data_IF_854783864405
#
_entry.id   IF_854783864405
#
_cell.length_a   1.000
_cell.length_b   1.000
_cell.length_c   1.000
_cell.angle_alpha   90.00
_cell.angle_beta   90.00
_cell.angle_gamma   90.00
#
_symmetry.space_group_name_H-M   'P 1'
#
loop_
_entity.id
_entity.type
_entity.pdbx_description
1 polymer ?
#
# COMPACT_ATOMS: atom_id res chain seq x y z
N UNK A 1 -8.64 -2.79 -39.12
CA UNK A 1 -7.95 -1.47 -38.88
C UNK A 1 -7.92 -0.90 -37.24
N UNK A 2 -6.98 -0.98 -36.22
CA UNK A 2 -7.65 -0.90 -35.13
C UNK A 2 -7.41 0.35 -34.53
N UNK A 3 -7.98 1.39 -33.58
CA UNK A 3 -8.58 2.63 -33.43
C UNK A 3 -6.91 2.89 -32.66
N UNK A 4 -5.98 3.74 -33.26
CA UNK A 4 -4.66 3.65 -32.17
C UNK A 4 -5.37 4.95 -30.85
N UNK A 5 -6.34 5.76 -30.81
CA UNK A 5 -6.96 6.07 -29.68
C UNK A 5 -6.70 5.78 -28.55
N UNK A 6 -6.36 4.09 -28.04
CA UNK A 6 -6.62 3.75 -26.78
C UNK A 6 -5.26 4.04 -25.72
N UNK A 7 -4.26 4.51 -26.04
CA UNK A 7 -2.84 4.36 -25.21
C UNK A 7 -2.93 5.72 -24.51
N UNK A 8 -3.06 6.94 -25.13
CA UNK A 8 -2.61 8.41 -24.60
C UNK A 8 -3.72 8.92 -25.22
N UNK A 9 -4.35 10.33 -23.78
CA UNK A 9 -5.44 10.93 -24.01
C UNK A 9 -4.69 12.05 -23.43
N UNK A 10 -4.48 12.72 -22.64
CA UNK A 10 -4.28 13.88 -21.81
C UNK A 10 -3.14 14.41 -20.84
N UNK A 11 -2.22 14.93 -20.71
CA UNK A 11 -0.88 15.12 -19.87
C UNK A 11 -1.48 16.08 -18.64
N UNK A 12 -1.55 15.13 -17.28
CA UNK A 12 -1.50 15.28 -16.12
C UNK A 12 -0.22 15.46 -15.14
N UNK A 13 -0.16 16.30 -13.92
CA UNK A 13 0.57 15.81 -13.20
C UNK A 13 -0.19 14.92 -11.93
N UNK A 14 0.56 14.11 -11.46
CA UNK A 14 -0.24 13.10 -10.40
C UNK A 14 0.59 12.63 -9.88
N UNK A 15 0.55 12.54 -8.81
CA UNK A 15 1.44 11.59 -7.64
C UNK A 15 1.23 10.31 -7.69
N UNK A 16 2.27 9.65 -8.34
CA UNK A 16 2.65 8.56 -8.75
C UNK A 16 4.11 7.71 -8.45
N UNK A 17 3.26 6.73 -7.77
CA UNK A 17 4.91 5.50 -7.51
C UNK A 17 4.26 4.07 -8.43
N UNK A 18 5.76 3.44 -9.28
CA UNK A 18 5.61 2.66 -9.51
C UNK A 18 6.93 1.59 -9.63
N UNK A 19 6.60 0.34 -9.47
CA UNK A 19 7.64 -0.96 -9.33
C UNK A 19 7.61 -2.29 -10.20
N UNK A 20 8.34 -2.82 -10.65
CA UNK A 20 8.53 -3.78 -11.89
C UNK A 20 7.93 -5.26 -10.95
N UNK A 21 7.17 -5.87 -11.12
CA UNK A 21 6.85 -6.96 -10.86
C UNK A 21 7.96 -8.15 -10.35
N UNK A 22 9.21 -8.03 -11.18
CA UNK A 22 9.83 -8.62 -10.61
C UNK A 22 10.69 -8.45 -9.10
N UNK A 23 10.65 -6.95 -9.24
CA UNK A 23 11.87 -5.96 -8.15
C UNK A 23 10.07 -6.08 -7.06
N UNK A 24 9.35 -6.10 -7.25
CA UNK A 24 8.19 -6.56 -6.20
C UNK A 24 8.60 -7.75 -5.59
N UNK A 25 8.56 -9.24 -6.40
CA UNK A 25 8.58 -10.25 -6.29
C UNK A 25 10.38 -10.72 -5.13
N UNK A 26 11.30 -10.62 -6.08
CA UNK A 26 12.06 -9.62 -4.93
C UNK A 26 12.18 -9.23 -3.55
N UNK A 27 11.79 -8.15 -3.55
CA UNK A 27 11.55 -7.42 -2.29
C UNK A 27 10.60 -8.08 -1.45
N UNK A 28 9.45 -8.67 -1.75
CA UNK A 28 8.81 -9.20 -0.95
C UNK A 28 9.53 -10.83 -0.33
N UNK A 29 10.49 -11.29 -1.03
CA UNK A 29 11.02 -12.54 -0.71
C UNK A 29 12.19 -12.04 0.00
N UNK A 30 12.84 -10.35 0.34
CA UNK A 30 13.93 -10.39 1.29
C UNK A 30 13.00 -10.35 2.36
N UNK A 31 11.82 -8.94 2.18
CA UNK A 31 10.70 -9.10 3.48
C UNK A 31 10.83 -10.32 4.69
N UNK A 32 10.29 -10.88 4.00
CA UNK A 32 10.07 -12.24 4.43
C UNK A 32 10.99 -12.84 5.26
N UNK A 33 12.27 -13.16 4.69
CA UNK A 33 13.65 -13.72 5.41
C UNK A 33 13.98 -12.34 6.43
N UNK A 34 14.01 -10.99 6.12
CA UNK A 34 14.14 -10.17 7.45
C UNK A 34 12.91 -10.27 8.40
N UNK A 35 11.54 -10.00 8.15
CA UNK A 35 10.85 -9.89 9.09
C UNK A 35 10.98 -11.15 10.17
N UNK A 36 10.76 -12.37 10.02
CA UNK A 36 11.03 -13.31 10.66
C UNK A 36 12.00 -13.85 10.78
N UNK A 37 12.84 -14.31 11.34
CA UNK A 37 14.12 -14.38 11.81
C UNK A 37 14.25 -15.90 12.68
N UNK A 38 14.92 -16.67 12.14
CA UNK A 38 15.08 -18.05 12.96
C UNK A 38 14.54 -17.82 14.89
N UNK A 39 15.50 -17.04 15.45
CA UNK A 39 15.32 -16.68 16.62
C UNK A 39 13.80 -16.37 17.32
N UNK A 40 13.25 -15.00 16.26
CA UNK A 40 12.38 -14.87 16.65
C UNK A 40 10.86 -16.42 16.54
N UNK A 41 10.93 -16.68 15.67
CA UNK A 41 10.56 -18.22 15.02
C UNK A 41 10.93 -18.92 16.45
N UNK A 42 11.79 -19.24 16.90
CA UNK A 42 11.99 -20.16 18.04
C UNK A 42 11.14 -19.82 19.16
N UNK A 43 11.49 -18.28 19.47
CA UNK A 43 10.83 -17.30 20.37
C UNK A 43 9.24 -17.66 20.50
N UNK A 44 8.51 -17.50 19.58
CA UNK A 44 7.19 -17.97 19.70
C UNK A 44 6.43 -19.20 19.58
N UNK A 45 7.40 -20.13 18.89
CA UNK A 45 7.27 -21.43 19.44
C UNK A 45 7.07 -21.92 21.08
N UNK A 46 8.33 -21.40 21.44
CA UNK A 46 8.47 -21.16 22.96
C UNK A 46 7.38 -20.97 23.82
N UNK A 47 7.07 -19.25 22.99
CA UNK A 47 5.54 -18.92 23.70
C UNK A 47 4.07 -19.58 23.99
N UNK A 48 4.22 -20.28 22.52
CA UNK A 48 3.15 -21.20 22.24
C UNK A 48 2.97 -22.38 23.03
N UNK A 49 4.03 -22.98 23.14
CA UNK A 49 3.98 -24.08 24.55
C UNK A 49 4.20 -24.11 25.68
N UNK A 50 4.43 -22.79 26.08
CA UNK A 50 4.64 -22.07 27.40
C UNK A 50 3.14 -21.93 28.15
N UNK A 51 2.75 -21.15 27.02
CA UNK A 51 1.21 -20.76 27.41
C UNK A 51 0.54 -22.43 26.93
N UNK A 52 0.60 -23.60 26.25
CA UNK A 52 -0.43 -24.61 25.99
C UNK A 52 -0.32 -25.46 27.34
N UNK A 53 1.03 -25.43 28.20
CA UNK A 53 1.58 -26.36 29.12
C UNK A 53 0.62 -25.63 30.31
N UNK A 54 0.76 -24.28 30.30
CA UNK A 54 -0.29 -23.44 31.75
C UNK A 54 -1.40 -23.73 31.62
N UNK A 55 -2.29 -23.39 30.22
CA UNK A 55 -3.68 -24.28 30.23
C UNK A 55 -3.97 -24.85 30.87
N UNK A 56 -3.09 -26.39 30.42
CA UNK A 56 -3.24 -27.54 31.03
C UNK A 56 -3.18 -27.95 32.08
N UNK A 57 -2.25 -27.20 32.95
CA UNK A 57 -1.77 -27.92 34.11
C UNK A 57 -2.35 -26.55 35.13
N UNK A 58 -2.77 -25.83 34.92
CA UNK A 58 -2.97 -24.61 36.07
C UNK A 58 -4.85 -24.33 36.25
N UNK A 59 -5.68 -25.20 34.83
CA UNK A 59 -6.84 -24.88 34.93
C UNK A 59 -7.38 -26.09 34.72
N UNK A 60 -8.68 -26.42 35.89
CA UNK A 60 -9.38 -27.61 35.26
C UNK A 60 -10.20 -27.60 34.17
N UNK A 61 -10.96 -28.36 33.51
CA UNK A 61 -12.04 -28.29 32.06
C UNK A 61 -12.90 -27.75 33.10
N UNK A 62 -13.33 -26.38 32.47
CA UNK A 62 -14.73 -25.85 32.54
C UNK A 62 -14.60 -24.32 33.26
N UNK A 63 -13.54 -23.87 33.84
CA UNK A 63 -13.47 -22.85 34.39
C UNK A 63 -13.62 -21.68 33.23
N UNK A 64 -14.36 -20.60 33.46
CA UNK A 64 -14.61 -19.43 33.17
C UNK A 64 -13.08 -18.43 32.24
N UNK A 65 -12.31 -18.62 33.75
CA UNK A 65 -10.99 -18.12 33.15
C UNK A 65 -10.62 -18.86 32.03
N UNK A 66 -10.38 -19.96 32.11
CA UNK A 66 -10.12 -21.00 31.44
C UNK A 66 -10.47 -20.78 29.71
N UNK A 67 -11.46 -20.74 29.47
CA UNK A 67 -12.53 -19.98 28.10
C UNK A 67 -12.29 -18.81 27.71
N UNK A 68 -11.93 -17.70 28.68
CA UNK A 68 -11.33 -16.31 28.39
C UNK A 68 -9.97 -16.19 28.00
N UNK A 69 -9.18 -17.19 28.58
CA UNK A 69 -7.98 -16.93 27.89
C UNK A 69 -7.08 -18.08 26.33
N UNK A 70 -8.56 -19.52 26.49
CA UNK A 70 -8.44 -20.16 25.34
C UNK A 70 -8.85 -19.00 24.16
N UNK A 71 -9.63 -18.46 24.68
CA UNK A 71 -10.28 -17.19 23.19
C UNK A 71 -9.42 -16.23 22.80
N UNK A 72 -8.44 -15.85 23.53
CA UNK A 72 -7.64 -14.67 23.67
C UNK A 72 -6.38 -15.78 22.85
N UNK A 73 -5.98 -16.75 23.08
CA UNK A 73 -4.91 -17.16 22.42
C UNK A 73 -5.43 -17.56 20.91
N UNK A 74 -6.30 -18.10 20.96
CA UNK A 74 -7.49 -18.63 19.74
C UNK A 74 -7.41 -17.33 18.51
N UNK A 75 -7.74 -16.16 19.11
CA UNK A 75 -7.86 -14.75 18.33
C UNK A 75 -6.24 -14.00 18.01
N UNK A 76 -5.43 -14.55 18.63
CA UNK A 76 -3.90 -14.22 18.27
C UNK A 76 -3.46 -15.30 17.75
N UNK A 77 -4.15 -16.56 17.59
CA UNK A 77 -3.45 -17.06 16.46
C UNK A 77 -4.18 -17.21 15.32
N UNK A 78 -5.24 -16.67 15.01
CA UNK A 78 -5.93 -16.05 13.71
C UNK A 78 -5.61 -14.76 13.19
N UNK A 79 -4.55 -14.24 13.93
CA UNK A 79 -4.07 -12.97 13.65
C UNK A 79 -2.99 -13.21 13.14
N UNK A 80 -2.07 -13.97 13.93
CA UNK A 80 -0.82 -15.06 13.39
C UNK A 80 -0.68 -15.45 11.85
N UNK A 81 -1.96 -16.13 11.69
CA UNK A 81 -2.08 -16.98 10.56
C UNK A 81 -2.33 -15.91 9.64
N UNK A 82 -3.19 -14.85 9.79
CA UNK A 82 -3.60 -13.98 8.67
C UNK A 82 -1.79 -13.57 8.33
N UNK A 83 -1.03 -12.79 9.38
CA UNK A 83 -0.28 -12.07 8.99
C UNK A 83 0.73 -12.94 8.23
N UNK A 84 1.22 -14.63 8.81
CA UNK A 84 2.23 -15.38 8.20
C UNK A 84 1.73 -15.50 6.79
N UNK A 85 0.83 -15.19 6.37
CA UNK A 85 -0.08 -15.35 5.04
C UNK A 85 0.86 -14.00 4.32
N UNK A 86 0.29 -12.93 4.67
CA UNK A 86 1.15 -11.43 4.63
C UNK A 86 2.57 -11.51 4.17
N UNK A 87 3.15 -11.57 5.07
CA UNK A 87 4.56 -11.91 5.24
C UNK A 87 5.42 -12.79 4.28
N UNK A 88 4.36 -13.44 3.46
CA UNK A 88 4.71 -14.37 2.36
C UNK A 88 3.95 -14.02 0.89
N UNK A 89 3.85 -12.83 0.90
CA UNK A 89 2.74 -12.57 -0.05
C UNK A 89 1.21 -13.33 -0.43
N UNK A 90 0.99 -14.40 0.08
CA UNK A 90 0.29 -15.22 -0.48
C UNK A 90 -1.61 -14.78 0.38
N UNK A 91 -2.03 -14.90 -0.47
CA UNK A 91 -3.48 -14.36 -0.34
C UNK A 91 -4.44 -15.13 0.04
N UNK A 92 -4.79 -14.92 1.65
CA UNK A 92 -5.39 -16.06 2.50
C UNK A 92 -6.60 -16.69 2.09
N UNK A 93 -6.86 -15.59 1.07
CA UNK A 93 -8.94 -15.99 0.67
C UNK A 93 -8.77 -16.84 -0.37
N UNK A 94 -7.24 -17.63 -0.45
CA UNK A 94 -7.21 -19.02 -1.54
C UNK A 94 -7.10 -20.26 -0.28
N UNK A 95 -7.02 -19.83 0.95
CA UNK A 95 -6.65 -21.27 1.81
C UNK A 95 -7.86 -21.27 2.02
N UNK A 96 -8.54 -22.93 1.93
CA UNK A 96 -9.95 -23.93 2.40
C UNK A 96 -10.26 -22.81 3.90
N UNK A 97 -9.69 -22.85 5.02
CA UNK A 97 -10.05 -22.22 6.14
C UNK A 97 -10.38 -20.78 6.01
N UNK A 98 -9.82 -19.83 5.14
CA UNK A 98 -10.23 -18.25 5.63
C UNK A 98 -11.68 -17.90 5.75
N UNK A 99 -12.54 -18.26 5.14
CA UNK A 99 -13.91 -18.02 5.10
C UNK A 99 -14.22 -18.59 6.79
N UNK A 100 -14.09 -19.69 6.84
CA UNK A 100 -14.25 -20.20 8.32
C UNK A 100 -13.69 -19.47 9.59
N UNK A 101 -12.77 -19.44 9.69
CA UNK A 101 -11.75 -18.34 10.66
C UNK A 101 -12.29 -17.27 10.40
N UNK A 102 -12.59 -16.49 9.36
CA UNK A 102 -13.15 -15.10 9.94
C UNK A 102 -14.86 -15.36 9.97
N UNK A 103 -15.30 -15.72 9.41
CA UNK A 103 -16.86 -16.34 10.13
C UNK A 103 -16.59 -16.59 11.92
N UNK A 104 -15.80 -17.70 12.62
CA UNK A 104 -15.41 -18.13 13.58
C UNK A 104 -15.04 -17.18 14.91
N UNK A 105 -14.25 -15.74 14.12
CA UNK A 105 -13.81 -14.71 14.95
C UNK A 105 -14.82 -14.06 15.20
N UNK A 106 -15.66 -13.41 14.08
CA UNK A 106 -16.68 -12.78 14.25
C UNK A 106 -18.22 -12.76 15.01
N UNK A 107 -18.02 -14.15 15.78
CA UNK A 107 -18.90 -15.05 16.27
C UNK A 107 -18.37 -15.27 17.17
N UNK A 108 -16.85 -14.60 17.65
CA UNK A 108 -16.51 -15.04 18.95
C UNK A 108 -16.44 -13.89 20.05
N UNK A 109 -17.56 -14.18 21.17
CA UNK A 109 -17.52 -12.91 21.97
C UNK A 109 -16.79 -13.11 23.57
N UNK A 110 -16.53 -12.20 23.70
CA UNK A 110 -15.65 -12.20 25.71
C UNK A 110 -17.11 -12.87 26.45
N UNK A 111 -16.75 -13.77 26.84
CA UNK A 111 -17.67 -14.31 28.21
C UNK A 111 -18.16 -13.48 29.00
N UNK A 112 -19.46 -13.50 29.03
CA UNK A 112 -20.12 -13.22 30.31
C UNK A 112 -19.85 -13.26 32.06
N UNK A 113 -18.71 -13.00 32.58
CA UNK A 113 -18.05 -12.78 34.01
C UNK A 113 -19.11 -12.47 34.86
N UNK A 114 -19.53 -13.66 35.82
CA UNK A 114 -20.66 -13.02 36.90
C UNK A 114 -20.08 -12.48 37.71
N UNK A 115 -18.10 -12.33 38.26
CA UNK A 115 -17.65 -11.30 38.79
C UNK A 115 -16.82 -10.47 38.54
N UNK A 116 -16.75 -9.12 38.37
CA UNK A 116 -15.93 -8.25 38.16
C UNK A 116 -14.76 -7.94 38.53
N UNK A 117 -13.25 -8.71 38.18
CA UNK A 117 -12.26 -9.44 38.74
C UNK A 117 -11.51 -8.16 38.27
N UNK A 118 -10.26 -7.74 38.82
CA UNK A 118 -9.17 -6.66 39.02
C UNK A 118 -8.10 -6.42 37.81
N UNK A 119 -8.01 -7.95 37.12
CA UNK A 119 -7.89 -7.96 35.69
C UNK A 119 -8.83 -7.84 34.22
N UNK A 120 -10.53 -7.82 34.61
CA UNK A 120 -11.09 -7.99 33.89
C UNK A 120 -10.99 -6.36 32.66
N UNK A 121 -10.41 -5.75 33.14
CA UNK A 121 -9.91 -4.07 32.56
C UNK A 121 -8.86 -4.64 31.34
N UNK A 122 -8.27 -5.15 31.95
CA UNK A 122 -6.39 -5.97 30.80
C UNK A 122 -7.25 -6.54 29.67
N UNK A 123 -7.97 -7.97 29.86
CA UNK A 123 -8.96 -8.43 29.45
C UNK A 123 -9.55 -7.85 27.89
N UNK A 124 -9.97 -6.75 28.79
CA UNK A 124 -10.75 -5.71 27.66
C UNK A 124 -10.52 -5.26 26.63
N UNK A 125 -8.93 -4.65 27.36
CA UNK A 125 -8.07 -4.04 26.95
C UNK A 125 -7.56 -4.59 25.72
N UNK A 126 -7.23 -6.19 26.00
CA UNK A 126 -6.85 -7.02 25.39
C UNK A 126 -7.51 -7.39 23.73
N UNK A 127 -9.12 -7.69 24.55
CA UNK A 127 -10.00 -7.95 23.25
C UNK A 127 -10.03 -6.82 22.40
N UNK A 128 -10.28 -5.78 22.91
CA UNK A 128 -9.86 -4.39 21.83
C UNK A 128 -9.07 -3.97 20.69
N UNK A 129 -7.46 -4.67 21.11
CA UNK A 129 -6.78 -4.08 20.80
C UNK A 129 -6.15 -5.49 19.14
N UNK A 130 -6.98 -6.92 20.17
CA UNK A 130 -6.83 -7.82 19.24
C UNK A 130 -7.97 -7.59 17.84
N UNK A 131 -9.04 -7.28 18.25
CA UNK A 131 -9.82 -6.51 17.47
C UNK A 131 -9.76 -5.65 16.17
N UNK A 132 -8.96 -4.75 16.78
CA UNK A 132 -8.48 -3.78 15.74
C UNK A 132 -7.28 -4.23 14.73
N UNK A 133 -6.48 -5.07 15.34
CA UNK A 133 -5.44 -5.66 14.64
C UNK A 133 -6.28 -6.58 13.82
N UNK A 134 -7.30 -7.52 13.76
CA UNK A 134 -7.84 -8.57 13.01
C UNK A 134 -8.37 -7.68 12.17
N UNK A 135 -9.51 -6.54 12.35
CA UNK A 135 -9.90 -5.90 11.23
C UNK A 135 -9.29 -5.47 10.50
N UNK A 136 -7.72 -4.86 10.60
CA UNK A 136 -6.81 -3.69 9.98
C UNK A 136 -6.47 -5.42 9.18
N UNK A 137 -6.33 -6.42 9.45
CA UNK A 137 -5.69 -7.57 8.58
C UNK A 137 -6.81 -7.76 7.94
N UNK A 138 -7.76 -8.62 8.20
CA UNK A 138 -9.36 -8.21 7.00
C UNK A 138 -9.19 -7.60 5.97
N UNK A 139 -9.35 -6.34 6.22
CA UNK A 139 -9.48 -5.19 5.80
C UNK A 139 -8.25 -5.10 4.38
N UNK A 140 -7.21 -5.01 5.11
CA UNK A 140 -5.92 -5.39 4.12
C UNK A 140 -6.01 -6.72 2.74
N UNK A 141 -7.03 -8.13 3.59
CA UNK A 141 -6.59 -9.00 2.43
C UNK A 141 -7.98 -8.59 1.53
N UNK A 142 -8.92 -8.45 2.16
CA UNK A 142 -10.41 -8.27 1.19
C UNK A 142 -9.99 -6.50 0.03
N UNK A 143 -9.27 -5.80 0.22
CA UNK A 143 -8.73 -4.78 -0.66
C UNK A 143 -7.81 -5.01 -0.95
N UNK A 144 -6.76 -6.40 -0.84
CA UNK A 144 -5.81 -6.72 -1.72
C UNK A 144 -5.91 -6.93 -2.78
N UNK A 145 -5.30 -6.54 -4.20
CA UNK A 145 -5.17 -6.01 -5.70
C UNK A 145 -4.57 -7.71 -6.01
N UNK A 146 -5.47 -8.90 -6.91
CA UNK A 146 -4.60 -9.89 -7.31
C UNK A 146 -4.95 -11.06 -6.21
N UNK A 147 -5.05 -10.60 -4.96
CA UNK A 147 -4.07 -11.04 -3.92
C UNK A 147 -2.67 -11.13 -4.11
N UNK A 148 -1.64 -10.34 -4.56
CA UNK A 148 -0.52 -10.04 -4.24
C UNK A 148 -0.15 -8.84 -3.66
N UNK A 149 -1.09 -7.75 -4.33
CA UNK A 149 -0.60 -6.30 -3.40
C UNK A 149 -1.55 -5.94 -2.06
N UNK A 150 -1.07 -5.72 -1.10
CA UNK A 150 -1.39 -5.36 0.23
C UNK A 150 -1.39 -4.03 0.67
N UNK A 151 -2.32 -3.21 0.69
CA UNK A 151 -2.23 -2.09 1.36
C UNK A 151 -2.52 -2.06 2.59
N UNK A 152 -1.60 -1.23 3.61
CA UNK A 152 -1.94 -0.89 5.31
C UNK A 152 -2.16 0.78 5.46
N UNK A 153 -4.00 0.55 5.08
CA UNK A 153 -3.90 2.06 4.92
C UNK A 153 -4.40 2.24 6.87
N UNK A 154 -3.89 1.53 7.75
CA UNK A 154 -4.46 2.56 9.17
C UNK A 154 -2.74 2.62 9.19
N UNK A 155 -2.75 3.66 10.58
CA UNK A 155 -1.67 3.78 11.32
C UNK A 155 -0.91 3.13 12.06
N UNK A 156 0.40 3.04 12.34
CA UNK A 156 0.69 2.40 13.19
C UNK A 156 0.68 2.85 14.68
N UNK A 157 0.72 1.55 15.50
CA UNK A 157 0.24 1.99 16.74
C UNK A 157 1.13 1.56 17.79
N UNK A 158 1.44 2.50 18.55
CA UNK A 158 1.76 1.59 19.98
C UNK A 158 2.30 -0.23 20.89
N UNK A 159 2.77 -0.51 20.74
CA UNK A 159 2.40 -2.06 21.79
C UNK A 159 1.41 -1.45 22.82
N UNK A 160 1.19 -3.13 23.02
CA UNK A 160 -0.09 -3.33 23.90
C UNK A 160 0.93 -3.42 25.96
N UNK A 161 0.80 -2.25 26.60
CA UNK A 161 1.33 -1.98 27.98
C UNK A 161 0.13 -2.64 28.64
N UNK A 162 0.33 -3.59 29.76
CA UNK A 162 -0.48 -3.84 30.86
C UNK A 162 -0.30 -3.16 31.46
N UNK A 163 0.77 -2.65 32.57
CA UNK A 163 0.61 -1.17 32.85
C UNK A 163 -0.35 0.04 33.24
N UNK A 164 -1.24 0.32 31.65
CA UNK A 164 -1.71 0.90 31.52
C UNK A 164 -3.31 0.42 31.97
N UNK A 165 -3.40 -0.57 32.50
CA UNK A 165 -4.81 -1.49 32.88
C UNK A 165 -4.70 -1.83 34.08
N UNK A 166 -3.13 -2.57 34.57
CA UNK A 166 -3.11 -3.18 35.54
C UNK A 166 -1.49 -3.16 36.41
N UNK A 167 -1.43 -2.36 37.40
CA UNK A 167 -0.11 -2.47 37.63
C UNK A 167 0.88 -3.02 38.43
N UNK A 168 0.39 -4.43 39.22
CA UNK A 168 1.13 -5.42 39.55
C UNK A 168 1.10 -6.71 38.75
N UNK A 169 1.23 -6.55 37.49
CA UNK A 169 0.92 -8.22 36.77
C UNK A 169 1.95 -9.05 36.97
N UNK A 170 2.89 -8.31 36.73
CA UNK A 170 4.55 -9.21 36.94
C UNK A 170 5.02 -9.66 38.35
N UNK A 171 4.22 -9.08 39.55
CA UNK A 171 4.29 -9.42 40.78
C UNK A 171 3.80 -10.45 40.76
N UNK A 172 2.57 -10.59 40.54
CA UNK A 172 1.23 -11.70 40.29
C UNK A 172 1.83 -12.50 39.51
N UNK A 173 2.41 -12.58 38.61
CA UNK A 173 3.07 -13.84 37.94
C UNK A 173 3.79 -14.41 38.95
N UNK A 174 5.19 -13.48 38.79
CA UNK A 174 6.23 -14.43 39.43
C UNK A 174 5.83 -14.69 40.83
N UNK A 175 5.16 -14.44 41.74
CA UNK A 175 4.28 -14.83 42.68
C UNK A 175 3.37 -16.55 42.76
N UNK A 176 3.80 -17.15 41.11
CA UNK A 176 2.77 -17.99 40.96
C UNK A 176 1.17 -18.00 40.87
N UNK A 177 0.88 -16.73 40.66
CA UNK A 177 -0.45 -17.10 40.29
C UNK A 177 -0.79 -16.79 38.71
N UNK A 178 -1.20 -17.97 38.66
CA UNK A 178 -1.41 -18.60 37.01
C UNK A 178 -1.95 -17.70 36.59
N UNK A 179 -3.37 -17.30 36.39
CA UNK A 179 -3.91 -16.58 35.78
C UNK A 179 -3.51 -14.97 34.92
N UNK A 180 -2.31 -15.01 36.19
CA UNK A 180 -1.16 -13.60 35.93
C UNK A 180 -0.14 -14.33 34.92
N UNK A 181 0.31 -15.59 34.90
CA UNK A 181 1.38 -16.04 34.07
C UNK A 181 0.42 -15.71 32.77
N UNK A 182 -0.17 -16.71 32.93
CA UNK A 182 -1.16 -16.71 31.50
C UNK A 182 -0.80 -15.74 30.65
N UNK A 183 -1.56 -14.58 31.16
CA UNK A 183 -2.30 -12.91 30.79
C UNK A 183 -0.23 -12.39 30.21
N UNK A 184 0.54 -12.45 31.04
CA UNK A 184 2.32 -12.30 30.90
C UNK A 184 2.14 -12.64 29.26
N UNK A 185 2.23 -14.11 28.93
CA UNK A 185 2.44 -14.79 28.10
C UNK A 185 2.04 -14.37 27.06
N UNK A 186 0.26 -14.45 27.00
CA UNK A 186 -0.43 -14.27 26.17
C UNK A 186 0.19 -12.04 25.30
N UNK A 187 0.51 -11.74 26.48
CA UNK A 187 0.79 -9.95 26.06
C UNK A 187 2.00 -10.01 25.53
N UNK A 188 2.80 -11.20 25.64
CA UNK A 188 4.19 -11.42 25.19
C UNK A 188 3.87 -11.88 23.55
N UNK A 189 3.23 -12.84 23.75
CA UNK A 189 2.70 -13.05 22.23
C UNK A 189 1.90 -12.17 21.44
N UNK A 190 1.25 -11.53 22.36
CA UNK A 190 0.40 -10.72 21.16
C UNK A 190 1.54 -9.25 20.63
N UNK A 191 1.93 -9.00 21.36
CA UNK A 191 3.21 -7.65 20.95
C UNK A 191 4.63 -8.36 20.31
N UNK A 192 4.77 -9.84 19.77
CA UNK A 192 5.60 -10.22 19.04
C UNK A 192 5.45 -10.30 18.11
N UNK A 193 3.91 -10.88 17.52
CA UNK A 193 2.93 -10.26 16.34
C UNK A 193 2.42 -8.98 16.27
N UNK A 194 2.46 -8.06 16.83
CA UNK A 194 2.10 -6.76 17.22
C UNK A 194 3.75 -5.97 16.17
N UNK A 195 5.17 -6.62 16.62
CA UNK A 195 6.19 -5.52 16.38
C UNK A 195 6.31 -6.34 14.60
N UNK A 196 6.11 -7.82 14.58
CA UNK A 196 6.01 -8.16 12.95
C UNK A 196 5.40 -7.51 12.29
N UNK A 197 3.69 -6.97 12.86
CA UNK A 197 2.96 -6.40 11.61
C UNK A 197 3.53 -4.58 11.67
N UNK A 198 4.01 -4.08 12.61
CA UNK A 198 4.92 -2.77 12.84
C UNK A 198 5.59 -2.81 11.39
N UNK A 199 6.62 -4.07 11.72
CA UNK A 199 7.60 -3.94 10.84
C UNK A 199 7.05 -4.32 9.23
N UNK A 200 6.45 -5.08 9.01
CA UNK A 200 5.60 -4.99 7.81
C UNK A 200 5.04 -4.06 7.03
N UNK A 201 4.35 -2.93 8.17
CA UNK A 201 4.08 -2.45 7.91
C UNK A 201 4.86 -1.05 7.45
N UNK A 202 6.12 -1.13 7.68
CA UNK A 202 6.84 0.07 7.76
C UNK A 202 8.17 -0.61 6.36
N UNK A 203 7.76 -1.74 6.27
CA UNK A 203 8.53 -2.91 4.44
C UNK A 203 7.69 -2.05 3.54
N UNK A 204 6.61 -1.51 3.90
CA UNK A 204 5.19 -1.89 2.64
C UNK A 204 5.08 0.19 2.80
N UNK A 205 5.31 0.94 3.28
CA UNK A 205 5.46 2.20 4.01
C UNK A 205 5.62 3.36 2.36
N UNK A 206 6.48 3.14 1.46
CA UNK A 206 6.63 3.44 0.63
C UNK A 206 5.83 3.28 -0.49
N UNK A 207 4.94 2.26 -0.36
CA UNK A 207 3.73 1.92 -1.23
C UNK A 207 2.56 2.23 -0.99
N UNK A 208 2.03 2.28 0.43
CA UNK A 208 0.94 2.92 0.98
C UNK A 208 1.07 4.34 1.08
N UNK A 209 1.97 5.30 1.39
CA UNK A 209 2.18 6.40 1.66
C UNK A 209 1.71 7.31 0.58
N UNK A 210 0.74 7.64 0.09
CA UNK A 210 0.62 8.81 -1.12
C UNK A 210 1.13 9.56 -0.75
N UNK A 211 1.51 11.01 0.05
CA UNK A 211 1.98 11.77 0.52
C UNK A 211 3.47 11.61 -0.17
N UNK A 212 4.07 10.67 -0.06
CA UNK A 212 5.31 10.61 0.07
C UNK A 212 5.84 10.06 -1.62
N UNK A 213 4.86 9.65 -2.50
CA UNK A 213 4.87 9.91 -3.92
C UNK A 213 4.90 10.86 -5.01
N UNK A 214 6.32 11.25 -5.80
CA UNK A 214 6.78 11.86 -6.48
C UNK A 214 5.58 12.07 -7.44
N UNK A 215 5.06 13.71 -7.83
CA UNK A 215 3.95 14.26 -8.90
C UNK A 215 5.04 13.83 -9.99
N UNK A 216 4.20 13.60 -10.84
CA UNK A 216 4.80 13.13 -12.15
C UNK A 216 3.87 13.19 -13.33
N UNK A 217 4.99 14.11 -14.31
CA UNK A 217 4.11 14.85 -15.98
C UNK A 217 3.97 13.18 -16.55
N UNK A 218 2.51 12.24 -16.67
CA UNK A 218 2.13 11.65 -17.01
C UNK A 218 0.88 12.18 -18.27
N UNK A 219 1.13 11.17 -19.70
CA UNK A 219 -0.18 11.06 -20.61
C UNK A 219 -0.83 10.24 -19.89
N UNK A 220 -2.37 10.57 -19.50
CA UNK A 220 -3.08 8.90 -19.21
C UNK A 220 -4.34 9.18 -19.90
N UNK A 221 -4.74 7.47 -19.71
CA UNK A 221 -6.08 7.30 -20.12
C UNK A 221 -6.33 6.30 -19.44
N UNK A 222 -7.74 5.46 -19.62
CA UNK A 222 -8.12 4.28 -19.01
C UNK A 222 -7.39 3.03 -19.81
N UNK A 223 -6.54 3.26 -21.15
CA UNK A 223 -5.99 1.90 -21.10
C UNK A 223 -4.12 2.12 -20.61
N UNK A 224 -4.31 2.99 -20.26
CA UNK A 224 -2.71 3.11 -19.63
C UNK A 224 -2.49 4.66 -19.48
N UNK A 225 -0.98 4.46 -19.72
CA UNK A 225 -0.25 5.90 -19.13
C UNK A 225 1.25 5.92 -19.66
N UNK A 226 1.73 6.85 -20.35
CA UNK A 226 3.18 7.10 -20.26
C UNK A 226 3.52 8.41 -19.61
N UNK A 227 5.20 8.19 -19.24
CA UNK A 227 6.22 9.02 -18.72
C UNK A 227 7.18 9.48 -19.17
N UNK A 228 8.43 10.05 -18.94
CA UNK A 228 9.68 10.49 -19.23
C UNK A 228 10.45 9.67 -18.05
N UNK A 229 11.56 9.32 -18.01
CA UNK A 229 12.27 8.44 -17.10
C UNK A 229 13.84 8.33 -17.58
N UNK A 230 14.77 8.52 -16.87
CA UNK A 230 16.33 8.44 -17.43
C UNK A 230 16.45 6.70 -17.33
N UNK A 231 15.32 5.73 -16.98
CA UNK A 231 15.96 4.16 -16.81
C UNK A 231 15.09 3.79 -17.84
N UNK A 232 15.62 2.29 -18.25
CA UNK A 232 15.10 1.77 -19.60
C UNK A 232 14.59 0.71 -18.81
N UNK A 233 13.42 0.32 -19.03
CA UNK A 233 12.56 -0.83 -18.61
C UNK A 233 12.50 -2.02 -19.72
N UNK A 234 12.08 -3.06 -19.72
CA UNK A 234 12.16 -4.59 -20.35
C UNK A 234 10.61 -4.60 -20.87
N UNK A 235 10.73 -4.47 -22.14
CA UNK A 235 9.55 -4.65 -23.15
C UNK A 235 8.59 -5.87 -22.26
N UNK A 236 7.52 -5.53 -22.08
CA UNK A 236 6.39 -6.25 -21.88
C UNK A 236 6.82 -6.67 -20.29
N UNK A 237 7.84 -5.87 -19.40
CA UNK A 237 7.48 -6.18 -18.45
C UNK A 237 6.27 -6.17 -17.36
N UNK A 238 5.98 -7.15 -16.17
CA UNK A 238 4.63 -6.43 -15.71
C UNK A 238 5.33 -5.11 -14.39
N UNK A 239 3.91 -4.11 -14.19
CA UNK A 239 4.18 -2.91 -13.40
C UNK A 239 3.23 -2.71 -12.57
N UNK A 240 3.75 -2.77 -11.20
CA UNK A 240 2.50 -2.53 -10.50
C UNK A 240 2.38 -0.81 -10.21
N UNK A 241 1.17 0.13 -10.54
CA UNK A 241 1.04 1.50 -10.56
C UNK A 241 -0.09 2.17 -9.49
N UNK A 242 0.39 2.82 -8.35
CA UNK A 242 -0.14 4.21 -7.20
C UNK A 242 -0.11 5.05 -7.92
N UNK A 243 -1.30 5.15 -8.17
CA UNK A 243 -1.70 6.53 -8.83
C UNK A 243 -3.19 7.29 -7.48
N UNK A 244 -2.58 8.83 -7.06
CA UNK A 244 -3.70 9.65 -6.23
C UNK A 244 -4.14 10.54 -7.39
N UNK A 245 -5.59 10.53 -7.63
CA UNK A 245 -6.05 10.80 -8.46
C UNK A 245 -7.36 11.60 -7.83
N UNK A 246 -6.50 13.15 -7.68
CA UNK A 246 -7.74 13.88 -6.56
C UNK A 246 -7.51 13.55 -5.27
N UNK A 247 -9.00 12.84 -4.77
CA UNK A 247 -8.98 12.24 -2.96
C UNK A 247 -8.86 10.56 -3.07
N UNK A 248 -8.87 10.02 -4.87
CA UNK A 248 -9.38 8.63 -4.82
C UNK A 248 -7.45 8.22 -4.98
N UNK A 249 -6.98 6.51 -4.30
CA UNK A 249 -5.86 5.90 -4.93
C UNK A 249 -6.57 5.06 -5.62
N UNK A 250 -5.97 4.97 -6.10
CA UNK A 250 -5.82 4.00 -7.80
C UNK A 250 -4.34 2.85 -7.56
N UNK A 251 -5.04 1.71 -7.65
CA UNK A 251 -3.84 1.20 -8.03
C UNK A 251 -4.19 -0.28 -8.98
N UNK A 252 -2.92 -0.42 -10.46
CA UNK A 252 -3.47 -0.97 -11.11
C UNK A 252 -2.12 -1.91 -11.38
N UNK A 253 -2.51 -2.64 -12.08
CA UNK A 253 -1.22 -3.53 -12.91
C UNK A 253 -0.89 -2.91 -14.51
N UNK A 254 0.04 -2.98 -14.82
CA UNK A 254 -0.23 -2.84 -16.01
C UNK A 254 1.46 -3.66 -16.53
N UNK A 255 1.51 -3.37 -18.52
CA UNK A 255 2.64 -4.04 -19.20
C UNK A 255 3.52 -3.13 -20.11
N UNK A 256 4.30 -3.06 -19.70
CA UNK A 256 5.39 -1.69 -20.53
C UNK A 256 5.16 -2.64 -22.07
N UNK A 257 4.30 -1.43 -22.92
CA UNK A 257 4.33 -1.54 -24.40
C UNK A 257 5.16 -0.54 -25.19
N UNK A 258 6.08 0.34 -24.75
CA UNK A 258 6.47 1.49 -25.21
C UNK A 258 7.90 1.28 -24.35
N UNK A 259 9.18 1.64 -25.06
CA UNK A 259 9.83 2.05 -24.21
C UNK A 259 10.79 2.87 -25.19
N UNK A 260 10.87 3.87 -25.50
CA UNK A 260 11.96 4.73 -27.10
C UNK A 260 12.51 6.02 -26.17
N UNK A 261 14.26 5.30 -26.46
CA UNK A 261 15.09 7.20 -26.09
C UNK A 261 14.81 7.93 -26.98
N UNK A 262 14.41 8.87 -26.34
CA UNK A 262 14.38 10.79 -27.10
C UNK A 262 15.27 11.07 -26.50
N UNK A 263 16.28 11.61 -27.65
CA UNK A 263 17.73 12.17 -27.65
C UNK A 263 17.92 13.47 -27.08
N UNK A 264 16.60 14.31 -27.87
CA UNK A 264 16.06 16.01 -27.20
C UNK A 264 16.39 16.13 -26.19
N UNK A 265 15.73 15.23 -25.18
CA UNK A 265 15.72 15.26 -23.86
C UNK A 265 16.62 14.00 -22.69
N UNK A 266 17.66 13.59 -23.49
CA UNK A 266 18.16 12.44 -23.07
C UNK A 266 17.39 11.48 -21.83
N UNK A 267 15.95 11.32 -21.91
CA UNK A 267 15.18 10.25 -21.43
C UNK A 267 14.69 9.60 -22.21
N UNK A 268 14.09 8.05 -21.77
CA UNK A 268 13.03 7.22 -22.07
C UNK A 268 11.79 7.87 -22.00
N UNK A 269 11.05 7.32 -23.34
CA UNK A 269 9.36 7.74 -22.95
C UNK A 269 9.41 5.59 -22.79
N UNK A 270 8.64 6.02 -21.52
CA UNK A 270 7.75 4.25 -21.54
C UNK A 270 6.54 4.77 -21.43
N UNK A 271 5.46 3.82 -22.05
CA UNK A 271 4.46 3.69 -22.36
C UNK A 271 4.38 2.12 -21.65
N UNK A 272 2.67 2.47 -20.53
CA UNK A 272 2.35 0.95 -19.99
C UNK A 272 1.10 0.70 -19.95
N UNK A 273 0.90 -0.35 -20.98
CA UNK A 273 -0.95 -0.35 -20.82
C UNK A 273 -1.71 -1.19 -19.60
N UNK A 274 -2.67 -0.49 -19.50
CA UNK A 274 -2.65 -1.45 -17.68
C UNK A 274 -3.73 -3.33 -18.25
N UNK A 275 -3.52 -3.70 -17.23
CA UNK A 275 -3.75 -4.57 -17.40
C UNK A 275 -4.90 -5.08 -16.70
N UNK A 276 -6.64 -5.45 -17.04
CA UNK A 276 -7.89 -5.67 -16.67
C UNK A 276 -8.29 -4.67 -15.46
N UNK A 277 -8.30 -3.29 -15.94
CA UNK A 277 -8.84 -2.63 -14.94
C UNK A 277 -10.34 -2.89 -14.99
N UNK A 278 -10.94 -2.46 -13.62
CA UNK A 278 -12.31 -2.28 -13.00
C UNK A 278 -12.92 -1.81 -14.18
N UNK A 279 -14.36 -1.66 -14.36
CA UNK A 279 -15.32 -0.32 -15.15
C UNK A 279 -15.11 0.79 -14.21
N UNK A 280 -15.27 0.40 -12.49
CA UNK A 280 -14.86 1.53 -11.97
C UNK A 280 -13.76 2.19 -11.74
N UNK A 281 -12.89 2.08 -11.94
CA UNK A 281 -11.43 2.04 -12.44
C UNK A 281 -11.09 2.93 -13.96
N UNK A 282 -11.92 2.23 -14.79
CA UNK A 282 -11.86 2.94 -16.17
C UNK A 282 -12.62 4.43 -16.37
N UNK A 283 -13.78 4.43 -15.48
CA UNK A 283 -14.49 5.36 -15.30
C UNK A 283 -13.55 6.53 -14.16
N UNK A 284 -13.13 6.06 -13.11
CA UNK A 284 -12.64 6.87 -12.36
C UNK A 284 -11.34 7.99 -13.14
N UNK A 285 -10.61 7.00 -14.07
CA UNK A 285 -9.45 8.08 -14.45
C UNK A 285 -10.31 8.93 -15.70
N UNK A 286 -11.37 8.58 -16.90
CA UNK A 286 -12.23 8.90 -17.37
C UNK A 286 -12.35 10.19 -17.35
N UNK A 287 -13.07 10.42 -15.98
CA UNK A 287 -13.58 11.29 -15.53
C UNK A 287 -12.53 12.34 -15.20
N UNK A 288 -11.25 11.72 -14.30
CA UNK A 288 -10.00 12.86 -13.78
C UNK A 288 -9.56 13.39 -14.68
N UNK A 289 -9.47 12.73 -15.78
CA UNK A 289 -8.59 13.47 -16.76
C UNK A 289 -9.50 14.68 -17.66
N UNK A 290 -11.04 13.89 -18.10
CA UNK A 290 -11.56 15.05 -18.89
C UNK A 290 -11.90 15.95 -17.85
N UNK A 291 -12.03 15.63 -16.55
CA UNK A 291 -11.96 17.40 -15.69
C UNK A 291 -10.60 18.15 -15.49
N UNK A 292 -9.47 17.36 -15.91
CA UNK A 292 -8.49 18.28 -16.04
C UNK A 292 -8.36 19.21 -17.81
N UNK A 293 -8.75 18.36 -18.45
CA UNK A 293 -9.19 18.56 -19.98
C UNK A 293 -9.78 19.93 -19.98
N UNK A 294 -11.04 19.79 -19.41
CA UNK A 294 -11.62 20.86 -19.49
C UNK A 294 -11.03 22.42 -18.15
N UNK A 295 -10.64 21.99 -16.80
CA UNK A 295 -9.93 22.94 -16.19
C UNK A 295 -9.01 23.62 -17.37
N UNK A 296 -7.58 23.14 -17.46
CA UNK A 296 -6.88 23.57 -18.46
C UNK A 296 -7.85 24.22 -19.78
N UNK A 297 -8.75 24.13 -20.64
CA UNK A 297 -9.15 24.63 -21.91
C UNK A 297 -9.87 26.39 -20.77
N UNK A 298 -10.76 26.26 -19.86
CA UNK A 298 -11.13 26.63 -19.00
C UNK A 298 -10.24 28.27 -18.78
N UNK A 299 -8.88 27.83 -18.12
CA UNK A 299 -8.19 28.85 -18.50
C UNK A 299 -7.58 28.95 -18.88
N UNK A 300 -7.05 28.51 -20.54
CA UNK A 300 -6.76 29.07 -21.48
C UNK A 300 -7.92 30.21 -22.41
N UNK A 301 -8.72 30.13 -21.80
CA UNK A 301 -9.74 30.95 -22.28
C UNK A 301 -10.13 32.49 -21.67
N UNK A 302 -9.06 32.59 -20.38
CA UNK A 302 -9.09 33.28 -18.72
C UNK A 302 -7.26 34.12 -19.28
N UNK A 303 -6.78 33.75 -20.42
CA UNK A 303 -5.74 34.08 -20.31
C UNK A 303 -5.72 35.50 -21.40
N UNK A 304 -5.97 36.89 -21.10
CA UNK A 304 -5.93 37.81 -22.57
C UNK A 304 -4.80 37.59 -23.31
N UNK A 305 -5.29 37.37 -24.56
CA UNK A 305 -4.58 37.66 -25.83
C UNK A 305 -4.06 39.09 -25.84
N UNK A 306 -2.26 39.47 -24.86
CA UNK A 306 -1.50 40.59 -25.41
C UNK A 306 -1.65 40.30 -26.88
N UNK A 307 -2.34 41.14 -27.69
CA UNK A 307 -2.44 41.75 -28.50
C UNK A 307 -0.96 42.69 -29.15
N UNK A 308 0.04 41.92 -29.75
CA UNK A 308 1.21 42.90 -30.07
C UNK A 308 0.50 43.92 -31.10
N UNK A 309 0.49 45.00 -30.38
CA UNK A 309 0.43 45.91 -31.70
C UNK A 309 1.68 46.79 -31.19
N UNK A 310 1.77 47.23 -33.07
CA UNK A 310 3.19 48.07 -33.23
C UNK A 310 4.11 47.48 -33.56
N UNK A 311 4.65 47.48 -34.87
CA UNK A 311 5.77 48.45 -35.61
C UNK A 311 5.39 48.60 -36.42
N UNK A 312 4.66 49.83 -37.49
CA UNK A 312 4.45 49.91 -38.39
C UNK A 312 5.85 51.17 -38.49
N UNK A 313 6.92 50.79 -38.73
CA UNK A 313 7.36 51.69 -39.79
C UNK A 313 7.43 51.89 -41.20
N UNK A 314 6.77 52.83 -41.71
CA UNK A 314 6.85 52.84 -42.93
C UNK A 314 7.41 53.89 -42.98
N UNK A 315 8.65 53.91 -44.30
CA UNK A 315 9.90 54.32 -44.58
C UNK A 315 9.93 54.24 -46.40
N UNK A 316 9.56 55.31 -47.05
CA UNK A 316 9.36 55.60 -48.25
C UNK A 316 10.20 56.55 -48.88
N UNK A 317 11.47 56.55 -49.53
CA UNK A 317 12.25 57.22 -50.27
C UNK A 317 12.81 56.60 -51.39
N UNK A 318 12.80 56.54 -52.08
CA UNK A 318 12.79 56.85 -53.77
C UNK A 318 14.42 57.25 -53.69
N UNK A 319 15.07 56.46 -54.43
CA UNK A 319 15.68 56.46 -55.62
C UNK A 319 16.77 56.64 -56.69
N UNK A 320 17.50 55.89 -56.65
CA UNK A 320 18.73 56.52 -58.22
C UNK A 320 19.08 55.03 -59.06
N UNK A 321 18.60 55.21 -60.19
CA UNK A 321 19.57 54.08 -60.98
C UNK A 321 21.50 54.71 -61.34
N UNK A 322 22.19 53.87 -61.48
CA UNK A 322 23.13 53.63 -62.46
C UNK A 322 23.65 52.45 -62.51
N UNK A 323 23.35 51.48 -63.74
CA UNK A 323 24.10 50.62 -64.22
C UNK A 323 25.52 49.93 -64.24
N UNK A 324 25.55 49.03 -64.18
CA UNK A 324 26.88 48.04 -64.36
C UNK A 324 27.36 48.88 -65.02
N UNK A 325 28.58 47.56 -65.38
CA UNK A 325 29.26 46.35 -65.50
C UNK A 325 30.60 45.49 -64.72
N UNK A 326 30.16 44.40 -64.82
CA UNK A 326 31.00 43.51 -65.34
C UNK A 326 32.66 43.69 -63.85
N UNK A 327 32.84 42.21 -63.66
CA UNK A 327 34.27 41.71 -63.69
C UNK A 327 34.35 40.30 -63.12
N UNK A 328 34.17 39.64 -63.65
CA UNK A 328 34.65 37.49 -63.76
C UNK A 328 36.25 37.99 -63.71
N UNK A 329 36.93 37.38 -62.55
CA UNK A 329 38.32 36.58 -63.25
C UNK A 329 38.26 35.70 -61.99
N UNK A 330 38.79 34.39 -62.17
CA UNK A 330 38.96 32.78 -61.55
C UNK A 330 40.76 33.19 -61.31
N UNK A 331 40.92 32.73 -60.53
CA UNK A 331 42.07 31.65 -60.51
C UNK A 331 41.82 30.46 -59.11
#
# INVERSE_FOLDING_TARGET
MGNVRRYFRYDVEIPIFFETADEQESYQQQTYEHLMTAKEAAYLKKLNRDIQLLLGEAFSGGSETLQIFQMLNHRIDFMAWILSALMRAEDPRKQPEYQFRVRSDKNTRLPETRKKTKIMPLIEGMVVQINEHLHELIEVVQNSIEGKIFLYPRKIRPLFKAKDYVKNLQELADNGFAPAQVLNLLIEKLNAYERLLIELKRAYLAKTNNETWAVQKVNLSAGGFSFNTPSKFAFFAKMNVFMKLGEDILVCRGRVVLNKFLPSISLYKVGVEFESLSKAHERLITLYVQHQELRDAMRSLEEPQTDNEMDETVSREVGDETDEPFEIEEI
#
